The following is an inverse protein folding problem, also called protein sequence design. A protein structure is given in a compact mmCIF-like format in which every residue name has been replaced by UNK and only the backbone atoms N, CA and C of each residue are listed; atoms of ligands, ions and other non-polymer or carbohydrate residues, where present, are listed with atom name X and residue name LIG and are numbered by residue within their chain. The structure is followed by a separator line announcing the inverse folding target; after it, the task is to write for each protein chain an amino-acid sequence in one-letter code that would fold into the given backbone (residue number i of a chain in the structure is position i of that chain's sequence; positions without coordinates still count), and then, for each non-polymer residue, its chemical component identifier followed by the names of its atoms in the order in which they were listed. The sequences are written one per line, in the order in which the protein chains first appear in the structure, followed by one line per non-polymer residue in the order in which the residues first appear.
data_IF_896077988203
#
_entry.id   IF_896077988203
#
_cell.length_a   1.000
_cell.length_b   1.000
_cell.length_c   1.000
_cell.angle_alpha   90.00
_cell.angle_beta   90.00
_cell.angle_gamma   90.00
#
_symmetry.space_group_name_H-M   'P 1'
#
loop_
_entity.id
_entity.type
_entity.pdbx_description
1 polymer ?
#
# COMPACT_ATOMS: atom_id res chain seq x y z
N UNK A 1 -19.21 1.77 -6.07
CA UNK A 1 -17.85 1.47 -5.81
C UNK A 1 -17.86 -0.11 -5.94
N UNK A 2 -16.98 -0.22 -6.73
CA UNK A 2 -16.20 -1.41 -6.74
C UNK A 2 -15.13 -2.03 -6.06
N UNK A 3 -15.25 -2.94 -5.76
CA UNK A 3 -14.19 -4.08 -4.93
C UNK A 3 -13.14 -4.55 -5.70
N UNK A 4 -12.42 -4.89 -5.45
CA UNK A 4 -11.44 -5.82 -6.62
C UNK A 4 -12.08 -7.18 -6.31
N UNK A 5 -12.07 -8.20 -7.15
CA UNK A 5 -12.68 -9.39 -7.01
C UNK A 5 -11.40 -10.18 -6.36
N UNK A 6 -11.65 -11.52 -5.65
CA UNK A 6 -10.47 -12.07 -5.32
C UNK A 6 -9.04 -12.68 -5.81
N UNK A 7 -9.46 -12.55 -7.21
CA UNK A 7 -8.10 -12.97 -7.62
C UNK A 7 -7.48 -11.97 -7.82
N UNK A 8 -7.70 -10.77 -7.81
CA UNK A 8 -6.91 -9.05 -7.60
C UNK A 8 -6.71 -9.24 -6.53
N UNK A 9 -7.11 -9.49 -5.00
CA UNK A 9 -6.67 -9.39 -3.96
C UNK A 9 -5.68 -10.41 -3.54
N UNK A 10 -6.01 -11.47 -4.06
CA UNK A 10 -5.03 -12.41 -4.02
C UNK A 10 -3.80 -12.08 -4.45
N UNK A 11 -3.35 -11.55 -5.83
CA UNK A 11 -2.12 -11.09 -6.64
C UNK A 11 -1.90 -9.95 -5.36
N UNK A 12 -2.60 -8.65 -5.34
CA UNK A 12 -1.79 -7.79 -4.55
C UNK A 12 -0.97 -8.53 -3.25
N UNK A 13 -1.55 -9.07 -2.73
CA UNK A 13 -1.27 -9.88 -1.54
C UNK A 13 0.00 -10.81 -1.72
N UNK A 14 0.75 -11.43 -3.27
CA UNK A 14 1.50 -11.67 -3.60
C UNK A 14 2.35 -10.28 -3.96
N UNK A 15 2.24 -9.54 -4.70
CA UNK A 15 3.01 -8.27 -5.24
C UNK A 15 3.40 -7.42 -3.98
N UNK A 16 2.71 -7.27 -2.72
CA UNK A 16 3.11 -6.57 -1.43
C UNK A 16 2.75 -7.52 -0.08
N UNK A 17 3.79 -8.13 -0.12
CA UNK A 17 3.50 -9.17 0.86
C UNK A 17 4.18 -8.43 2.20
N UNK A 18 3.54 -8.97 3.21
CA UNK A 18 3.86 -8.30 4.78
C UNK A 18 5.02 -8.28 4.94
N UNK A 19 5.69 -7.22 5.45
CA UNK A 19 7.19 -6.87 5.56
C UNK A 19 7.73 -6.01 4.10
N UNK A 20 7.40 -5.91 3.22
CA UNK A 20 7.86 -5.45 1.88
C UNK A 20 7.61 -4.01 2.04
N UNK A 21 8.69 -3.04 1.75
CA UNK A 21 9.06 -2.01 1.40
C UNK A 21 8.21 -1.38 0.66
N UNK A 22 7.41 0.08 0.57
CA UNK A 22 7.18 1.02 -0.37
C UNK A 22 7.04 2.29 -0.36
N UNK A 23 6.73 2.54 -1.22
CA UNK A 23 7.02 4.40 -1.09
C UNK A 23 6.04 4.85 -2.23
N UNK A 24 5.16 5.94 -1.08
CA UNK A 24 4.27 6.58 -1.43
C UNK A 24 4.46 6.95 -3.24
N UNK A 25 3.54 7.16 -3.49
CA UNK A 25 3.33 7.92 -4.72
C UNK A 25 2.23 8.47 -4.88
N UNK A 26 1.27 8.14 -4.63
CA UNK A 26 -0.28 9.05 -4.71
C UNK A 26 -1.42 8.72 -3.64
N UNK A 27 -2.19 9.55 -2.70
CA UNK A 27 -2.95 9.53 -1.79
C UNK A 27 -3.54 10.78 -1.88
N UNK A 28 -5.11 10.50 -1.76
CA UNK A 28 -5.82 11.46 -2.22
C UNK A 28 -6.30 11.82 -0.41
N UNK A 29 -5.59 12.15 0.40
CA UNK A 29 -6.15 12.28 1.80
C UNK A 29 -5.50 13.51 2.37
N UNK A 30 -5.97 14.27 3.06
CA UNK A 30 -5.81 15.68 4.00
C UNK A 30 -4.62 15.44 4.58
N UNK A 31 -4.60 14.01 5.49
CA UNK A 31 -3.91 13.37 6.27
C UNK A 31 -2.58 12.34 5.56
N UNK A 32 -2.56 12.16 4.47
CA UNK A 32 -1.70 11.24 3.62
C UNK A 32 -0.20 11.72 3.68
N UNK A 33 0.54 10.78 3.84
CA UNK A 33 2.05 11.61 3.88
C UNK A 33 2.75 11.86 2.53
N UNK A 34 3.48 12.68 2.52
CA UNK A 34 4.38 13.46 1.63
C UNK A 34 4.35 12.25 0.13
N UNK A 35 4.03 12.23 -1.13
CA UNK A 35 4.71 11.37 -2.47
C UNK A 35 6.41 10.90 -1.88
N UNK A 36 6.59 9.90 -1.97
CA UNK A 36 8.11 9.62 -1.59
C UNK A 36 8.18 8.99 0.05
N UNK A 37 7.52 9.39 0.86
CA UNK A 37 7.60 8.77 1.97
C UNK A 37 7.21 7.13 1.86
N UNK A 38 7.89 6.47 2.60
CA UNK A 38 8.16 4.64 2.67
C UNK A 38 7.78 4.61 3.67
N UNK A 39 7.42 3.23 3.52
CA UNK A 39 6.53 2.11 4.41
C UNK A 39 6.56 1.00 4.41
N UNK A 40 6.38 0.48 5.60
CA UNK A 40 6.53 -1.22 5.16
C UNK A 40 4.59 -1.60 5.26
N UNK A 41 4.82 -3.22 4.43
CA UNK A 41 3.57 -3.32 4.59
C UNK A 41 3.19 -4.03 5.63
N UNK A 42 1.97 -4.05 6.25
CA UNK A 42 1.40 -4.70 7.14
C UNK A 42 0.77 -6.30 6.90
N UNK A 43 -0.12 -5.99 5.18
CA UNK A 43 -1.32 -6.91 5.01
C UNK A 43 -1.96 -6.03 4.02
N UNK A 44 -2.85 -7.21 3.22
CA UNK A 44 -3.82 -6.69 2.38
C UNK A 44 -4.78 -7.10 2.97
N UNK A 45 -6.34 -6.43 2.92
CA UNK A 45 -7.21 -6.26 3.44
C UNK A 45 -8.36 -7.40 2.27
N UNK A 46 -9.11 -7.71 2.49
CA UNK A 46 -10.54 -8.53 1.79
C UNK A 46 -11.08 -7.38 0.63
N UNK A 47 -10.50 -6.29 0.83
CA UNK A 47 -11.03 -5.09 -0.05
C UNK A 47 -10.52 -4.86 -0.70
N UNK A 48 -9.10 -5.37 0.14
CA UNK A 48 -7.69 -4.73 -1.81
C UNK A 48 -6.85 -3.42 -1.54
N UNK A 49 -7.33 -2.89 0.33
CA UNK A 49 -6.83 -2.42 0.76
C UNK A 49 -4.89 -2.82 1.10
N UNK A 50 -3.78 -2.02 1.04
CA UNK A 50 -2.58 -2.02 1.10
C UNK A 50 -2.70 -1.83 2.44
N UNK A 51 -2.31 -2.44 3.58
CA UNK A 51 -2.19 -1.74 4.23
C UNK A 51 -0.86 -1.88 4.52
N UNK A 52 0.15 -0.36 5.00
CA UNK A 52 0.94 0.24 5.18
C UNK A 52 1.60 0.82 6.95
N UNK A 53 2.33 0.61 7.60
CA UNK A 53 2.81 1.42 8.26
C UNK A 53 3.67 2.35 7.98
N UNK A 54 4.01 3.80 7.72
CA UNK A 54 4.18 4.70 6.86
C UNK A 54 5.61 5.35 7.90
N UNK A 55 6.69 5.73 7.42
CA UNK A 55 7.72 6.05 8.28
C UNK A 55 7.54 7.20 8.94
N UNK A 56 7.03 7.70 8.72
CA UNK A 56 6.24 9.00 9.08
C UNK A 56 4.91 9.07 10.49
N UNK A 57 5.00 7.46 10.74
CA UNK A 57 4.11 7.30 11.91
C UNK A 57 2.39 7.22 11.45
N UNK A 58 2.59 7.21 10.39
CA UNK A 58 0.92 7.29 9.90
C UNK A 58 0.74 5.78 9.26
N UNK A 59 -0.65 5.43 9.28
CA UNK A 59 -1.07 4.19 8.87
C UNK A 59 -2.14 4.13 8.43
N UNK A 60 -2.15 5.10 7.29
CA UNK A 60 -2.85 4.72 6.30
C UNK A 60 -2.96 3.87 5.15
N UNK A 61 -3.96 3.40 4.71
CA UNK A 61 -4.12 2.14 3.95
C UNK A 61 -3.96 2.96 2.46
N UNK A 62 -3.12 2.16 1.72
CA UNK A 62 -3.57 2.35 0.27
C UNK A 62 -4.44 1.87 -0.42
N UNK A 63 -5.57 2.21 -0.98
CA UNK A 63 -7.15 1.70 -1.56
C UNK A 63 -6.58 1.51 -3.45
N UNK A 64 -6.85 0.07 -3.41
CA UNK A 64 -6.63 -0.16 -5.03
C UNK A 64 -7.04 0.60 -6.09
N UNK A 65 -6.91 1.32 -6.76
CA UNK A 65 -7.46 1.75 -8.16
C UNK A 65 -7.44 3.15 -8.13
N UNK A 66 -7.38 3.53 -6.74
CA UNK A 66 -7.28 4.77 -6.43
C UNK A 66 -6.53 5.76 -5.88
N UNK A 67 -5.36 5.07 -5.24
CA UNK A 67 -4.23 5.41 -4.65
C UNK A 67 -3.16 4.50 -5.24
N UNK A 68 -1.89 5.10 -5.15
CA UNK A 68 -0.66 4.09 -5.61
C UNK A 68 0.44 4.12 -4.17
N UNK A 69 1.39 3.41 -4.60
CA UNK A 69 2.25 2.72 -3.84
C UNK A 69 3.08 2.02 -4.94
N UNK A 70 4.55 2.06 -4.83
CA UNK A 70 5.53 0.92 -5.18
C UNK A 70 6.33 0.29 -4.63
N UNK A 71 6.76 -0.93 -4.56
CA UNK A 71 7.67 -1.86 -4.13
C UNK A 71 8.73 -1.17 -4.29
N UNK A 72 9.49 -0.41 -3.18
CA UNK A 72 11.12 -0.51 -3.00
C UNK A 72 11.96 -1.62 -2.97
N UNK A 73 12.65 -2.20 -4.05
CA UNK A 73 13.72 -3.21 -3.88
C UNK A 73 14.69 -2.50 -3.25
N UNK A 74 15.34 -3.32 -1.94
CA UNK A 74 16.79 -3.19 -1.23
C UNK A 74 17.73 -3.29 -2.01
N UNK A 75 18.21 -2.22 -1.94
CA UNK A 75 19.69 -2.98 -2.60
C UNK A 75 20.38 -2.91 -1.90
N UNK A 76 20.75 -4.37 -2.45
CA UNK A 76 22.01 -5.33 -0.92
C UNK A 76 23.07 -5.70 -2.00
#
# INVERSE_FOLDING_TARGET
MKFPNRKTVERLRMEFPKGARVELIRMDDVQAPPPGTLGTVTGVDDIGSIMVRWDNGSGLSVAFGEEVCRIVKNSK
#
